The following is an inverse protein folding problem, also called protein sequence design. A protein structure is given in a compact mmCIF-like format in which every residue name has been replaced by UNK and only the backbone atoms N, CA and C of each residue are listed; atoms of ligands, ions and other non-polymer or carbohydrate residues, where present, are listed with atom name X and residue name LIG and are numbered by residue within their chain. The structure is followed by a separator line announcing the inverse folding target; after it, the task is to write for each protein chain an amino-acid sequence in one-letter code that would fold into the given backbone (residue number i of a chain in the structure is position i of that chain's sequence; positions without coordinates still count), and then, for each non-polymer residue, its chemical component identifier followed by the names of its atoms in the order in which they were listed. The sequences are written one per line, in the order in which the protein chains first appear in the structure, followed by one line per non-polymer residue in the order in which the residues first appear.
data_IF_176707456594
#
_entry.id   IF_176707456594
#
_cell.length_a   1.000
_cell.length_b   1.000
_cell.length_c   1.000
_cell.angle_alpha   90.00
_cell.angle_beta   90.00
_cell.angle_gamma   90.00
#
_symmetry.space_group_name_H-M   'P 1'
#
loop_
_entity.id
_entity.type
_entity.pdbx_description
1 polymer ?
#
# COMPACT_ATOMS: atom_id res chain seq x y z
N UNK A 1 61.74 20.91 -30.07
CA UNK A 1 61.10 19.36 -30.94
C UNK A 1 61.31 18.41 -30.03
N UNK A 2 60.51 17.83 -29.70
CA UNK A 2 58.90 17.49 -29.75
C UNK A 2 58.40 17.71 -28.53
N UNK A 3 57.50 18.00 -27.69
CA UNK A 3 56.32 18.23 -27.37
C UNK A 3 55.29 16.59 -26.70
N UNK A 4 55.46 16.58 -25.26
CA UNK A 4 54.82 15.57 -24.57
C UNK A 4 53.40 15.94 -25.14
N UNK A 5 52.67 14.83 -25.38
CA UNK A 5 51.40 15.00 -25.77
C UNK A 5 50.53 14.03 -24.79
N UNK A 6 50.35 14.84 -23.55
CA UNK A 6 49.64 13.89 -22.51
C UNK A 6 48.49 13.69 -22.94
N UNK A 7 47.99 12.92 -23.37
CA UNK A 7 46.70 11.89 -23.88
C UNK A 7 45.21 11.95 -22.50
N UNK A 8 44.91 13.03 -22.28
CA UNK A 8 43.64 13.11 -21.67
C UNK A 8 42.20 12.53 -21.62
N UNK A 9 42.58 11.29 -21.86
CA UNK A 9 40.98 10.88 -22.46
C UNK A 9 40.42 11.04 -20.99
N UNK A 10 39.77 12.27 -20.71
CA UNK A 10 38.06 12.80 -20.11
C UNK A 10 37.39 11.62 -20.46
N UNK A 11 37.21 10.42 -19.60
CA UNK A 11 35.68 9.59 -19.50
C UNK A 11 34.55 10.84 -19.10
N UNK A 12 33.81 11.22 -19.70
CA UNK A 12 32.91 12.04 -19.48
C UNK A 12 31.55 10.72 -18.70
N UNK A 13 31.75 10.97 -17.35
CA UNK A 13 30.75 10.30 -16.92
C UNK A 13 29.34 10.97 -16.78
N UNK A 14 28.36 10.13 -18.16
CA UNK A 14 27.09 10.33 -18.56
C UNK A 14 26.37 10.60 -16.80
N UNK A 15 26.21 11.64 -16.47
CA UNK A 15 25.51 11.80 -15.15
C UNK A 15 24.04 11.22 -15.90
N UNK A 16 23.35 10.10 -15.23
CA UNK A 16 22.20 9.14 -15.72
C UNK A 16 20.95 10.50 -15.29
N UNK A 17 20.16 10.72 -15.64
CA UNK A 17 19.04 11.38 -15.68
C UNK A 17 17.90 10.24 -14.41
N UNK A 18 17.94 10.89 -13.20
CA UNK A 18 17.04 9.95 -12.34
C UNK A 18 15.51 10.77 -12.60
N UNK A 19 14.84 9.79 -11.85
CA UNK A 19 13.19 10.10 -11.76
C UNK A 19 12.59 9.65 -10.07
N UNK A 20 12.22 10.53 -9.48
CA UNK A 20 11.71 10.17 -8.02
C UNK A 20 10.66 9.71 -8.04
N UNK A 21 10.34 8.56 -7.19
CA UNK A 21 8.60 7.70 -7.63
C UNK A 21 8.30 7.39 -6.55
N UNK A 22 7.11 7.90 -5.81
CA UNK A 22 6.66 7.31 -4.89
C UNK A 22 6.09 6.46 -5.03
N UNK A 23 5.90 5.72 -3.55
CA UNK A 23 5.06 4.44 -3.25
C UNK A 23 4.16 4.82 -2.03
N UNK A 24 2.82 4.94 -1.91
CA UNK A 24 2.24 4.90 -0.84
C UNK A 24 1.99 2.96 -0.62
N UNK A 25 2.47 2.81 0.24
CA UNK A 25 2.25 1.46 1.36
C UNK A 25 1.08 1.43 1.85
N UNK A 26 0.98 0.29 2.26
CA UNK A 26 -0.73 -0.35 2.73
C UNK A 26 -0.95 0.21 4.01
N UNK A 27 0.19 1.07 4.72
CA UNK A 27 -0.15 0.78 6.29
C UNK A 27 0.03 2.90 6.16
N UNK A 28 -0.43 3.18 4.91
CA UNK A 28 -0.61 4.87 4.22
C UNK A 28 0.62 5.59 4.87
N UNK A 29 1.87 4.87 4.91
CA UNK A 29 2.94 5.49 4.88
C UNK A 29 3.54 5.72 3.11
N UNK A 30 4.19 6.65 3.02
CA UNK A 30 4.90 7.35 1.09
C UNK A 30 6.29 7.18 1.32
N UNK A 31 6.88 6.25 0.36
CA UNK A 31 8.78 6.01 0.20
C UNK A 31 8.50 6.78 -0.96
N UNK A 32 9.56 7.25 -0.93
CA UNK A 32 10.22 7.70 -2.38
C UNK A 32 11.50 6.75 -3.03
N UNK A 33 11.73 6.34 -3.87
CA UNK A 33 12.65 5.55 -5.22
C UNK A 33 13.31 6.59 -5.93
N UNK A 34 14.48 6.69 -5.73
CA UNK A 34 15.08 7.09 -7.26
C UNK A 34 15.42 6.08 -7.76
N UNK A 35 15.13 5.83 -9.46
CA UNK A 35 15.48 5.45 -10.67
C UNK A 35 16.30 6.36 -11.50
N UNK A 36 16.56 5.02 -12.24
CA UNK A 36 17.20 5.88 -13.74
C UNK A 36 15.92 6.16 -14.10
N UNK A 37 15.55 7.40 -15.40
CA UNK A 37 15.23 8.13 -16.07
C UNK A 37 14.08 6.73 -17.62
N UNK A 38 14.96 6.01 -17.57
CA UNK A 38 14.56 4.92 -18.20
C UNK A 38 13.81 3.31 -17.54
N UNK A 39 14.05 3.61 -16.08
CA UNK A 39 13.77 2.36 -15.36
C UNK A 39 12.32 1.58 -15.83
N UNK A 40 11.87 0.72 -15.73
CA UNK A 40 11.09 -0.17 -16.02
C UNK A 40 10.10 -0.67 -14.77
N UNK A 41 8.69 -0.83 -14.76
CA UNK A 41 7.92 -1.74 -14.14
C UNK A 41 8.81 -2.01 -12.81
N UNK A 42 9.34 -3.45 -13.65
CA UNK A 42 9.51 -4.11 -12.87
C UNK A 42 11.19 -4.04 -11.88
N UNK A 43 11.82 -2.84 -12.28
CA UNK A 43 13.18 -2.27 -11.22
C UNK A 43 12.53 -1.56 -10.05
N UNK A 44 11.43 -0.76 -10.47
CA UNK A 44 10.43 -0.49 -8.97
C UNK A 44 10.02 -1.30 -8.10
N UNK A 45 9.34 -2.32 -8.74
CA UNK A 45 8.36 -3.69 -8.15
C UNK A 45 10.04 -4.27 -7.28
N UNK A 46 10.94 -4.44 -7.80
CA UNK A 46 11.78 -5.29 -7.51
C UNK A 46 12.50 -4.20 -5.88
N UNK A 47 13.10 -3.26 -6.29
CA UNK A 47 13.02 -2.11 -5.39
C UNK A 47 12.26 -2.04 -3.80
N UNK A 48 10.71 -2.11 -4.01
CA UNK A 48 9.94 -2.23 -3.74
C UNK A 48 9.62 -3.37 -2.85
N UNK A 49 9.81 -4.87 -3.00
CA UNK A 49 10.06 -5.66 -2.57
C UNK A 49 11.22 -5.91 -1.50
N UNK A 50 12.38 -5.38 -1.84
CA UNK A 50 13.66 -5.72 -1.39
C UNK A 50 13.33 -4.47 -0.41
N UNK A 51 13.40 -3.21 0.23
CA UNK A 51 12.67 -2.07 0.99
C UNK A 51 11.85 -2.43 2.06
N UNK A 52 10.58 -3.55 1.90
CA UNK A 52 9.70 -3.69 2.85
C UNK A 52 10.10 -5.56 3.19
N UNK A 53 11.17 -6.25 2.76
CA UNK A 53 11.58 -7.23 2.84
C UNK A 53 10.71 -8.34 2.62
N UNK A 54 9.93 -8.30 1.62
CA UNK A 54 8.38 -9.22 1.24
C UNK A 54 9.24 -10.43 0.91
N UNK A 55 8.87 -11.20 1.56
CA UNK A 55 9.27 -12.86 0.82
C UNK A 55 7.99 -13.48 -0.29
N UNK A 56 7.08 -13.31 0.70
CA UNK A 56 5.51 -14.41 -0.51
C UNK A 56 4.98 -12.57 -1.67
N UNK A 57 5.81 -12.55 -2.40
CA UNK A 57 5.83 -11.46 -3.18
C UNK A 57 4.98 -11.80 -4.39
N UNK A 58 4.65 -12.68 -4.46
CA UNK A 58 3.15 -12.99 -5.61
C UNK A 58 1.94 -12.56 -5.41
N UNK A 59 1.96 -12.37 -4.21
CA UNK A 59 0.16 -11.49 -3.99
C UNK A 59 0.22 -10.18 -4.01
N UNK A 60 1.38 -9.65 -4.05
CA UNK A 60 1.32 -8.06 -4.38
C UNK A 60 1.29 -7.28 -5.39
N UNK A 61 1.37 -6.29 -6.12
CA UNK A 61 2.15 -5.30 -6.99
C UNK A 61 1.69 -4.18 -6.42
N UNK A 62 1.78 -2.78 -7.74
CA UNK A 62 1.74 -1.46 -7.74
C UNK A 62 0.58 -1.21 -8.52
N UNK A 63 -0.44 -0.47 -7.94
CA UNK A 63 -1.42 0.50 -8.80
C UNK A 63 -1.02 1.79 -9.03
N UNK A 64 -1.77 2.24 -10.50
CA UNK A 64 -1.60 3.61 -10.42
C UNK A 64 -2.78 4.17 -10.92
N UNK A 65 -2.82 5.19 -11.39
CA UNK A 65 -4.41 6.08 -11.90
C UNK A 65 -3.46 6.72 -13.60
N UNK A 66 -3.87 6.26 -14.54
CA UNK A 66 -3.32 6.46 -15.65
C UNK A 66 -3.76 8.06 -15.83
N UNK A 67 -4.03 8.50 -17.06
CA UNK A 67 -4.01 9.34 -17.78
C UNK A 67 -5.88 9.92 -17.78
N UNK A 68 -6.37 9.00 -18.02
CA UNK A 68 -8.09 9.18 -18.09
C UNK A 68 -8.34 8.81 -16.78
N UNK A 69 -7.71 9.12 -15.57
CA UNK A 69 -8.22 8.68 -14.11
C UNK A 69 -9.01 7.24 -14.11
N UNK A 70 -8.49 6.37 -14.68
CA UNK A 70 -8.45 4.51 -14.74
C UNK A 70 -7.56 3.88 -13.20
N UNK A 71 -7.81 3.23 -13.13
CA UNK A 71 -7.08 2.89 -12.08
C UNK A 71 -6.65 1.62 -12.79
N UNK A 72 -4.97 1.54 -12.80
CA UNK A 72 -4.35 0.50 -13.75
C UNK A 72 -3.61 -0.23 -12.63
N UNK A 73 -3.68 -1.60 -12.82
CA UNK A 73 -2.18 -2.34 -12.35
C UNK A 73 -1.08 -1.87 -13.10
N UNK A 74 0.50 -1.41 -12.68
CA UNK A 74 1.71 -1.71 -12.99
C UNK A 74 1.81 -2.64 -14.16
N UNK A 75 2.50 -1.91 -15.73
CA UNK A 75 2.94 -3.20 -16.26
C UNK A 75 4.91 -3.09 -15.89
N UNK A 76 4.68 -4.69 -15.97
CA UNK A 76 6.65 -4.47 -15.40
C UNK A 76 7.73 -3.92 -16.43
N UNK A 77 7.16 -4.44 -17.29
CA UNK A 77 7.80 -4.82 -18.83
C UNK A 77 7.93 -3.07 -19.42
N UNK A 78 7.16 -2.20 -19.37
CA UNK A 78 6.61 -0.86 -19.60
C UNK A 78 7.60 0.10 -19.23
N UNK A 79 8.35 1.04 -19.22
CA UNK A 79 8.83 2.29 -18.85
C UNK A 79 7.88 2.89 -17.89
N UNK A 80 8.36 3.24 -16.38
CA UNK A 80 7.18 3.79 -15.55
C UNK A 80 6.81 5.31 -16.35
N UNK A 81 7.88 6.33 -16.68
CA UNK A 81 7.00 7.67 -17.21
C UNK A 81 6.11 7.32 -19.09
N UNK A 82 6.08 6.16 -19.06
CA UNK A 82 5.21 5.39 -20.39
C UNK A 82 4.15 5.55 -19.71
N UNK A 83 3.69 4.75 -18.65
CA UNK A 83 2.70 4.72 -18.18
C UNK A 83 1.72 5.55 -17.23
N UNK A 84 2.76 6.70 -16.20
CA UNK A 84 2.10 7.81 -15.91
C UNK A 84 1.77 9.05 -16.47
N UNK A 85 1.29 9.47 -15.96
CA UNK A 85 0.34 10.92 -16.74
C UNK A 85 2.21 11.73 -16.93
N UNK A 86 2.30 12.34 -18.24
CA UNK A 86 3.48 13.07 -18.24
C UNK A 86 3.36 14.59 -17.26
N UNK A 87 4.36 15.03 -16.78
CA UNK A 87 4.43 16.18 -16.03
C UNK A 87 3.65 16.29 -14.74
N UNK A 88 3.40 15.13 -14.34
CA UNK A 88 2.54 15.00 -12.82
C UNK A 88 3.60 14.19 -11.86
N UNK A 89 3.43 14.33 -11.02
CA UNK A 89 4.38 12.76 -9.91
C UNK A 89 4.35 11.49 -10.14
N UNK A 90 4.82 11.11 -10.25
CA UNK A 90 5.50 9.75 -10.33
C UNK A 90 4.47 9.09 -8.83
N UNK A 91 3.12 8.75 -8.77
CA UNK A 91 2.82 7.90 -7.56
C UNK A 91 2.27 6.40 -8.11
N UNK A 92 2.73 5.42 -7.59
CA UNK A 92 2.20 4.43 -7.00
C UNK A 92 1.80 3.80 -6.05
N UNK A 93 0.89 3.00 -6.16
CA UNK A 93 0.13 2.37 -4.34
C UNK A 93 0.37 0.86 -4.52
N UNK A 94 1.11 0.32 -3.54
CA UNK A 94 1.05 -1.08 -2.75
C UNK A 94 -0.41 -1.87 -2.75
N UNK A 95 -0.41 -2.60 -3.35
CA UNK A 95 -1.61 -3.37 -2.95
C UNK A 95 -1.58 -4.93 -2.73
N UNK A 96 -2.59 -5.86 -2.28
CA UNK A 96 -2.72 -7.15 -2.65
C UNK A 96 -3.18 -7.17 -4.38
N UNK A 97 -2.68 -8.18 -5.18
CA UNK A 97 -3.14 -8.21 -6.59
C UNK A 97 -4.14 -9.68 -6.55
N UNK A 98 -3.34 -10.40 -5.76
CA UNK A 98 -4.26 -11.95 -5.72
C UNK A 98 -4.27 -12.08 -4.10
N UNK A 99 -5.59 -12.46 -3.91
CA UNK A 99 -5.94 -12.98 -2.91
C UNK A 99 -6.08 -14.31 -2.46
N UNK A 100 -5.87 -14.60 -1.73
CA UNK A 100 -5.68 -16.23 -1.36
C UNK A 100 -7.00 -16.96 -0.69
N UNK A 101 -7.90 -17.67 -1.16
CA UNK A 101 -8.65 -18.35 -0.79
C UNK A 101 -8.84 -18.95 0.65
N UNK A 102 -7.49 -18.85 1.06
CA UNK A 102 -6.74 -19.92 2.43
C UNK A 102 -5.70 -19.04 3.10
N UNK A 103 -5.92 -18.53 4.60
CA UNK A 103 -5.34 -17.65 4.92
C UNK A 103 -4.23 -17.90 5.58
N UNK A 104 -4.43 -19.17 6.17
CA UNK A 104 -3.54 -20.06 6.14
C UNK A 104 -2.27 -20.62 5.61
N UNK A 105 -2.42 -20.00 3.98
CA UNK A 105 -1.07 -20.65 3.39
C UNK A 105 -0.18 -19.44 2.86
N UNK A 106 -0.39 -18.26 3.97
CA UNK A 106 0.32 -17.12 4.18
C UNK A 106 1.65 -17.57 5.41
N UNK A 107 2.65 -17.51 4.85
CA UNK A 107 3.65 -18.16 6.04
C UNK A 107 4.41 -17.38 7.24
N UNK A 108 4.28 -16.38 5.89
CA UNK A 108 4.90 -15.36 6.56
C UNK A 108 3.69 -14.02 7.83
N UNK A 109 4.19 -13.61 8.76
CA UNK A 109 3.41 -13.00 9.45
C UNK A 109 3.44 -11.53 8.74
N UNK A 110 4.24 -10.99 8.07
CA UNK A 110 4.41 -9.98 7.65
C UNK A 110 3.42 -9.62 6.58
N UNK A 111 3.16 -11.15 5.77
CA UNK A 111 2.56 -11.11 4.62
C UNK A 111 0.49 -10.98 5.14
N UNK A 112 0.25 -11.39 5.80
CA UNK A 112 -0.58 -11.57 7.11
C UNK A 112 -1.22 -10.09 7.03
N UNK A 113 -0.28 -9.32 7.97
CA UNK A 113 -0.12 -8.19 8.34
C UNK A 113 -0.55 -7.30 7.33
N UNK A 114 -0.28 -7.01 6.27
CA UNK A 114 -0.29 -6.01 4.60
C UNK A 114 -1.54 -6.99 4.57
N UNK A 115 -2.00 -8.23 4.37
CA UNK A 115 -3.05 -8.62 3.51
C UNK A 115 -4.63 -7.73 4.54
N UNK A 116 -4.33 -7.97 5.77
CA UNK A 116 -4.92 -7.16 7.01
C UNK A 116 -4.93 -5.44 6.69
N UNK A 117 -4.10 -5.10 6.16
CA UNK A 117 -3.87 -3.62 6.26
C UNK A 117 -5.34 -3.31 5.10
N UNK A 118 -5.02 -4.40 3.48
CA UNK A 118 -5.54 -4.20 2.67
C UNK A 118 -7.22 -4.59 2.64
N UNK A 119 -7.59 -5.66 3.39
CA UNK A 119 -8.54 -5.49 3.84
C UNK A 119 -9.71 -4.47 4.73
N UNK A 120 -9.08 -4.10 5.64
CA UNK A 120 -9.10 -2.61 6.42
C UNK A 120 -9.12 -1.48 5.29
N UNK A 121 -8.19 -1.45 4.02
CA UNK A 121 -8.78 -0.11 3.44
C UNK A 121 -9.70 -0.31 2.40
N UNK A 122 -9.77 -1.86 1.98
CA UNK A 122 -10.99 -2.17 1.15
C UNK A 122 -12.63 -1.94 1.89
N UNK A 123 -12.22 -2.31 3.06
CA UNK A 123 -13.76 -1.96 3.38
C UNK A 123 -13.91 -0.84 4.09
N UNK A 124 -13.00 0.45 4.24
CA UNK A 124 -13.36 1.65 4.28
C UNK A 124 -13.08 2.62 3.22
N UNK A 125 -12.92 2.25 2.10
CA UNK A 125 -13.41 3.06 0.85
C UNK A 125 -14.56 2.26 0.11
N UNK A 126 -15.00 1.11 0.47
CA UNK A 126 -16.34 0.56 0.14
C UNK A 126 -15.66 -0.56 -0.98
N UNK A 127 -14.44 -0.97 -0.85
CA UNK A 127 -14.19 -1.79 -2.74
C UNK A 127 -14.76 -3.29 -1.99
N UNK A 128 -14.34 -3.54 -0.39
CA UNK A 128 -14.91 -4.75 -0.06
C UNK A 128 -16.65 -4.77 0.39
N UNK A 129 -16.91 -5.34 -0.28
CA UNK A 129 -18.64 -5.57 -0.37
C UNK A 129 -18.85 -6.78 0.06
N UNK A 130 -19.89 -6.48 1.32
CA UNK A 130 -20.42 -7.47 1.77
C UNK A 130 -21.51 -6.95 3.24
N UNK A 131 -21.96 -7.69 3.47
CA UNK A 131 -23.44 -8.12 4.60
C UNK A 131 -22.95 -6.44 5.50
N UNK A 132 -24.06 -6.17 6.23
CA UNK A 132 -23.61 -5.12 7.48
C UNK A 132 -22.90 -5.91 8.90
N UNK A 133 -23.68 -7.28 9.23
CA UNK A 133 -22.95 -7.64 10.04
C UNK A 133 -21.36 -8.05 9.86
N UNK A 134 -21.11 -8.56 8.38
CA UNK A 134 -19.83 -8.86 8.27
C UNK A 134 -18.98 -8.15 8.27
N UNK A 135 -19.24 -6.96 7.77
CA UNK A 135 -18.84 -5.38 7.75
C UNK A 135 -18.58 -4.80 9.09
N UNK A 136 -19.28 -5.23 9.89
CA UNK A 136 -18.92 -4.77 11.44
C UNK A 136 -18.35 -5.59 12.17
N UNK A 137 -18.21 -6.84 11.92
CA UNK A 137 -17.69 -7.78 12.42
C UNK A 137 -16.21 -7.41 12.24
N UNK A 138 -16.00 -7.35 10.77
CA UNK A 138 -14.51 -6.92 10.41
C UNK A 138 -13.78 -5.70 11.10
N UNK A 139 -14.38 -4.40 11.29
CA UNK A 139 -14.56 -3.19 11.99
C UNK A 139 -14.24 -3.35 13.07
N UNK A 140 -14.82 -4.35 13.94
CA UNK A 140 -14.28 -4.71 15.37
C UNK A 140 -13.26 -5.18 15.82
N UNK A 141 -12.70 -6.06 14.46
CA UNK A 141 -11.17 -6.82 14.75
C UNK A 141 -10.39 -5.98 14.37
N UNK A 142 -10.68 -5.14 13.68
CA UNK A 142 -9.67 -3.83 13.31
C UNK A 142 -9.59 -2.49 14.47
N UNK A 143 -10.71 -2.73 15.75
CA UNK A 143 -10.52 -1.44 16.66
C UNK A 143 -9.78 -2.47 17.46
N UNK A 144 -10.14 -3.96 18.08
CA UNK A 144 -9.23 -4.19 18.49
C UNK A 144 -7.84 -4.38 18.64
N UNK A 145 -7.47 -4.59 17.13
CA UNK A 145 -5.70 -4.43 16.77
C UNK A 145 -5.48 -3.26 16.96
N UNK A 146 -5.97 -1.80 16.83
CA UNK A 146 -6.09 -0.65 16.68
C UNK A 146 -5.52 -0.10 18.54
N UNK A 147 -6.59 -0.58 19.40
CA UNK A 147 -6.76 -0.42 20.92
C UNK A 147 -6.93 -0.96 22.04
N UNK A 148 -6.83 -2.67 21.33
CA UNK A 148 -7.04 -3.59 22.27
C UNK A 148 -7.86 -3.81 23.01
N UNK A 149 -8.33 -4.24 23.90
CA UNK A 149 -9.56 -4.86 24.73
C UNK A 149 -10.63 -4.01 24.86
N UNK A 150 -12.14 -4.76 24.92
CA UNK A 150 -12.68 -3.46 25.72
C UNK A 150 -13.02 -3.09 27.21
N UNK A 151 -12.27 -2.07 27.23
CA UNK A 151 -12.63 -1.61 28.45
C UNK A 151 -13.79 -1.03 29.07
N UNK A 152 -14.81 -1.32 29.75
CA UNK A 152 -15.89 -0.69 30.06
C UNK A 152 -15.89 0.50 31.25
N UNK A 153 -15.02 1.42 31.50
CA UNK A 153 -15.19 2.35 32.19
C UNK A 153 -14.23 3.36 31.35
N UNK A 154 -13.60 3.15 30.32
CA UNK A 154 -13.45 4.23 29.23
C UNK A 154 -14.31 3.92 28.01
N UNK A 155 -14.60 2.62 27.53
CA UNK A 155 -15.60 2.75 26.13
C UNK A 155 -17.07 2.94 26.59
N UNK A 156 -17.32 3.71 27.18
CA UNK A 156 -18.83 3.89 27.68
C UNK A 156 -19.90 4.04 26.34
N UNK A 157 -19.34 4.32 25.28
CA UNK A 157 -20.32 4.74 24.03
C UNK A 157 -19.59 4.68 22.86
N UNK A 158 -20.34 4.71 21.77
CA UNK A 158 -19.59 4.52 20.58
C UNK A 158 -18.65 5.44 20.06
N UNK A 159 -18.18 7.01 21.15
CA UNK A 159 -17.64 7.66 20.80
C UNK A 159 -15.95 7.49 20.29
N UNK A 160 -15.39 6.63 21.46
CA UNK A 160 -14.16 6.13 20.98
C UNK A 160 -14.34 5.31 19.71
N UNK A 161 -14.98 4.74 18.69
CA UNK A 161 -14.78 4.54 17.49
C UNK A 161 -14.90 5.79 16.34
N UNK A 162 -15.04 7.08 16.88
CA UNK A 162 -15.97 7.63 16.01
C UNK A 162 -14.27 8.42 14.98
N UNK A 163 -13.18 8.39 15.76
CA UNK A 163 -11.93 9.02 14.85
C UNK A 163 -11.32 7.54 14.31
N UNK A 164 -11.31 6.34 14.57
CA UNK A 164 -11.01 5.05 13.55
C UNK A 164 -11.22 5.13 12.21
N UNK A 165 -10.61 4.65 11.52
CA UNK A 165 -10.95 4.74 10.08
C UNK A 165 -11.25 3.30 9.97
N UNK A 166 -12.33 2.74 10.26
CA UNK A 166 -13.33 1.60 10.48
C UNK A 166 -14.29 0.85 9.56
N UNK A 167 -15.00 2.00 9.04
CA UNK A 167 -15.72 1.54 7.89
C UNK A 167 -16.03 2.08 6.66
N UNK A 168 -16.44 2.26 5.68
CA UNK A 168 -16.91 2.87 4.72
C UNK A 168 -18.46 3.67 5.04
N UNK A 169 -18.30 5.07 5.04
CA UNK A 169 -19.76 5.65 5.33
C UNK A 169 -20.24 5.45 6.99
N UNK A 170 -18.96 5.38 8.23
CA UNK A 170 -19.88 5.21 9.00
C UNK A 170 -20.56 6.12 9.65
N UNK A 171 -22.15 5.34 10.36
CA UNK A 171 -23.06 6.20 11.11
C UNK A 171 -23.38 5.32 12.59
N UNK A 172 -24.47 6.11 13.80
CA UNK A 172 -24.24 5.95 14.62
C UNK A 172 -24.88 3.94 15.29
N UNK A 173 -25.66 4.24 13.78
CA UNK A 173 -26.05 2.71 14.23
C UNK A 173 -24.96 1.23 13.60
N UNK A 174 -24.58 1.80 12.60
CA UNK A 174 -23.20 0.72 11.90
C UNK A 174 -21.86 0.57 13.44
N UNK A 175 -21.53 1.99 13.88
CA UNK A 175 -20.82 2.11 15.13
C UNK A 175 -21.14 1.15 16.47
N UNK A 176 -22.87 1.25 16.69
CA UNK A 176 -23.19 0.19 17.52
C UNK A 176 -23.01 -1.19 17.42
N UNK A 177 -22.97 -1.59 16.46
CA UNK A 177 -22.75 -3.12 15.83
C UNK A 177 -21.29 -3.13 16.08
N UNK A 178 -20.30 -2.31 15.42
CA UNK A 178 -19.28 -2.84 15.85
C UNK A 178 -18.55 -2.89 17.36
N UNK A 179 -19.07 -1.71 18.56
CA UNK A 179 -18.85 -2.07 19.72
C UNK A 179 -19.23 -3.37 20.01
N UNK A 180 -20.97 -4.17 19.58
CA UNK A 180 -21.27 -4.68 20.37
C UNK A 180 -20.14 -6.18 20.65
N UNK A 181 -19.90 -5.85 18.71
CA UNK A 181 -18.36 -7.36 18.64
C UNK A 181 -17.53 -6.80 19.52
N UNK A 182 -17.47 -5.43 19.37
CA UNK A 182 -15.64 -5.39 20.24
C UNK A 182 -15.19 -5.88 21.33
N UNK A 183 -16.71 -6.05 22.20
CA UNK A 183 -17.14 -6.56 23.79
C UNK A 183 -16.75 -8.15 23.84
N UNK A 184 -16.92 -8.70 22.67
CA UNK A 184 -17.18 -10.29 22.85
C UNK A 184 -15.68 -10.75 22.54
N UNK A 185 -14.49 -9.97 22.24
CA UNK A 185 -13.18 -10.63 21.37
C UNK A 185 -12.09 -10.95 22.70
N UNK A 186 -12.79 -11.18 24.06
CA UNK A 186 -12.15 -11.77 25.05
C UNK A 186 -12.97 -12.92 25.28
#
# INVERSE_FOLDING_TARGET
MTIDVIDKTAVVEKKIKTINVRVLHLDETVHNFILPHHASGAELYVQVMRKFNILESDYFDLEFMNEDGIRCWMDHTRPLLRQTAHGKDIVFRFCVKFYTPHPNLLEEEYTRYLFALQIKRDLVTGVLICSENTAALLGSYIVQAEIGDFIKEEYRDISYLRNLKILHEPNDDRLRRVMDFHKNHM
#
